data_IF_362677736838
#
_entry.id   IF_362677736838
#
_cell.length_a   1.000
_cell.length_b   1.000
_cell.length_c   1.000
_cell.angle_alpha   90.00
_cell.angle_beta   90.00
_cell.angle_gamma   90.00
#
_symmetry.space_group_name_H-M   'P 1'
#
loop_
_entity.id
_entity.type
_entity.pdbx_description
1 polymer ?
#
# COMPACT_ATOMS: atom_id res chain seq x y z
N UNK A 1 -0.33 -5.83 -39.21
CA UNK A 1 0.01 -7.39 -38.74
C UNK A 1 0.40 -6.93 -37.31
N UNK A 2 0.15 -6.84 -36.27
CA UNK A 2 0.88 -7.23 -34.63
C UNK A 2 1.11 -8.60 -34.67
N UNK A 3 2.63 -9.20 -34.66
CA UNK A 3 3.18 -10.34 -33.78
C UNK A 3 2.61 -9.32 -32.49
N UNK A 4 1.58 -10.67 -31.95
CA UNK A 4 1.36 -10.45 -30.28
C UNK A 4 2.91 -11.64 -30.04
N UNK A 5 3.38 -11.26 -29.03
CA UNK A 5 4.45 -11.16 -28.26
C UNK A 5 4.25 -12.64 -27.39
N UNK A 6 4.89 -13.67 -27.95
CA UNK A 6 4.66 -15.14 -27.20
C UNK A 6 5.86 -15.03 -25.74
N UNK A 7 4.83 -14.76 -24.31
CA UNK A 7 5.34 -14.10 -23.16
C UNK A 7 5.81 -16.13 -22.61
N UNK A 8 5.90 -17.22 -23.39
CA UNK A 8 6.78 -17.90 -22.84
C UNK A 8 6.04 -18.64 -22.34
N UNK A 9 5.17 -18.59 -21.73
CA UNK A 9 4.25 -19.45 -20.84
C UNK A 9 3.93 -20.77 -21.21
N UNK A 10 4.29 -21.65 -20.83
CA UNK A 10 3.82 -23.31 -21.05
C UNK A 10 2.53 -23.38 -21.19
N UNK A 11 1.72 -23.70 -22.54
CA UNK A 11 1.06 -24.10 -22.93
C UNK A 11 0.07 -25.02 -21.89
N UNK A 12 0.76 -25.50 -21.05
CA UNK A 12 0.11 -26.15 -20.45
C UNK A 12 -0.31 -25.83 -18.75
N UNK A 13 -0.18 -24.45 -18.51
CA UNK A 13 -0.12 -23.99 -17.76
C UNK A 13 -1.65 -23.66 -16.91
N UNK A 14 -2.64 -24.44 -16.24
CA UNK A 14 -3.74 -24.25 -15.96
C UNK A 14 -3.51 -23.49 -14.74
N UNK A 15 -4.31 -22.17 -14.73
CA UNK A 15 -4.12 -21.18 -13.53
C UNK A 15 -4.70 -22.20 -12.63
N UNK A 16 -5.41 -22.41 -11.29
CA UNK A 16 -5.87 -23.42 -10.09
C UNK A 16 -7.16 -22.37 -10.09
N UNK A 17 -8.22 -23.01 -10.11
CA UNK A 17 -9.62 -22.87 -9.89
C UNK A 17 -10.18 -22.05 -8.73
N UNK A 18 -10.68 -21.25 -7.91
CA UNK A 18 -10.79 -20.94 -7.06
C UNK A 18 -11.97 -22.14 -6.66
N UNK A 19 -11.49 -22.70 -4.72
CA UNK A 19 -12.48 -23.20 -4.15
C UNK A 19 -13.82 -22.85 -4.18
N UNK A 20 -15.23 -23.48 -4.16
CA UNK A 20 -16.47 -23.07 -3.78
C UNK A 20 -16.40 -21.92 -2.76
N UNK A 21 -16.88 -20.56 -2.66
CA UNK A 21 -16.87 -19.45 -1.94
C UNK A 21 -15.62 -18.62 -2.11
N UNK A 22 -14.69 -18.64 -3.06
CA UNK A 22 -13.17 -17.79 -3.27
C UNK A 22 -12.41 -18.62 -2.45
N UNK A 23 -10.79 -18.02 -2.90
CA UNK A 23 -9.71 -18.08 -2.16
C UNK A 23 -9.36 -17.58 -1.05
N UNK A 24 -9.34 -17.95 0.05
CA UNK A 24 -8.29 -17.46 1.44
C UNK A 24 -7.36 -16.44 1.39
N UNK A 25 -6.73 -15.72 2.42
CA UNK A 25 -5.57 -15.02 2.45
C UNK A 25 -4.65 -15.93 2.49
N UNK A 26 -4.78 -17.32 3.02
CA UNK A 26 -3.50 -17.88 3.40
C UNK A 26 -3.82 -19.13 2.30
N UNK A 27 -4.47 -19.06 1.15
CA UNK A 27 -3.93 -19.59 -0.37
C UNK A 27 -2.67 -18.61 -0.46
N UNK A 28 -3.05 -17.23 -0.78
CA UNK A 28 -1.81 -16.80 -1.29
C UNK A 28 -0.23 -17.11 -1.18
N UNK A 29 -0.24 -17.53 0.06
CA UNK A 29 1.28 -18.06 0.27
C UNK A 29 1.30 -19.15 -0.42
N UNK A 30 0.53 -20.48 -0.54
CA UNK A 30 0.83 -21.59 -1.45
C UNK A 30 0.45 -21.31 -2.92
N UNK A 31 -0.31 -20.81 -3.29
CA UNK A 31 -0.69 -20.52 -5.06
C UNK A 31 0.71 -20.36 -5.77
N UNK A 32 1.08 -21.33 -6.81
CA UNK A 32 1.86 -21.36 -7.05
C UNK A 32 1.92 -20.27 -8.42
N UNK A 33 3.31 -19.65 -8.46
CA UNK A 33 3.45 -18.30 -9.80
C UNK A 33 2.30 -17.78 -9.92
N UNK A 34 2.07 -17.16 -8.59
CA UNK A 34 1.48 -15.79 -8.57
C UNK A 34 1.89 -14.95 -8.64
N UNK A 35 1.81 -13.30 -9.92
CA UNK A 35 2.10 -12.44 -10.47
C UNK A 35 3.04 -11.87 -9.48
N UNK A 36 3.89 -10.80 -8.90
CA UNK A 36 4.12 -9.76 -7.89
C UNK A 36 2.69 -9.21 -7.62
N UNK A 37 2.68 -8.25 -6.40
CA UNK A 37 1.85 -7.40 -6.13
C UNK A 37 0.47 -8.20 -6.21
N UNK A 38 0.00 -9.45 -6.13
CA UNK A 38 -1.39 -10.35 -6.47
C UNK A 38 -2.12 -9.79 -4.90
N UNK A 39 -3.03 -9.21 -4.80
CA UNK A 39 -4.26 -8.84 -3.96
C UNK A 39 -5.22 -10.13 -3.95
N UNK A 40 -5.46 -10.26 -2.63
CA UNK A 40 -6.98 -10.83 -2.25
C UNK A 40 -8.55 -9.71 -2.17
N UNK A 41 -9.21 -9.86 -2.56
CA UNK A 41 -10.25 -8.54 -2.63
C UNK A 41 -11.43 -9.52 -2.52
N UNK A 42 -12.29 -9.94 -1.31
CA UNK A 42 -13.33 -10.68 -1.09
C UNK A 42 -13.70 -12.07 -1.60
N UNK A 43 -12.43 -12.36 -1.72
CA UNK A 43 -11.82 -13.70 -1.93
C UNK A 43 -11.35 -14.01 -3.68
N UNK A 44 -11.36 -13.23 -4.52
CA UNK A 44 -10.86 -12.77 -5.72
C UNK A 44 -9.31 -12.17 -5.86
N UNK A 45 -9.02 -12.78 -6.42
CA UNK A 45 -7.25 -12.74 -6.52
C UNK A 45 -7.37 -11.02 -7.84
N UNK A 46 -7.22 -10.28 -7.24
CA UNK A 46 -6.58 -9.41 -7.73
C UNK A 46 -4.67 -8.86 -8.67
N UNK A 47 -5.02 -8.52 -9.66
CA UNK A 47 -3.48 -8.97 -10.39
C UNK A 47 -3.39 -6.61 -10.45
N UNK A 48 -2.36 -6.58 -10.17
CA UNK A 48 -1.82 -5.43 -9.99
C UNK A 48 -1.13 -4.87 -11.93
N UNK A 49 -1.42 -3.96 -12.76
CA UNK A 49 -0.83 -3.32 -14.01
C UNK A 49 0.47 -2.66 -13.37
N UNK A 50 1.29 -2.66 -14.51
CA UNK A 50 2.61 -1.57 -14.25
C UNK A 50 2.54 -0.30 -13.84
N UNK A 51 3.28 0.29 -13.39
CA UNK A 51 2.61 1.29 -12.33
C UNK A 51 3.62 2.88 -12.73
N UNK A 52 2.59 3.83 -12.94
CA UNK A 52 3.38 4.97 -13.48
C UNK A 52 4.85 5.33 -12.56
N UNK A 53 5.26 6.02 -13.56
CA UNK A 53 6.62 6.86 -12.90
C UNK A 53 5.73 7.92 -12.07
N UNK A 54 5.17 8.55 -12.15
CA UNK A 54 4.31 9.43 -10.65
C UNK A 54 4.44 8.30 -9.64
N UNK A 55 3.90 7.32 -10.01
CA UNK A 55 3.05 6.28 -8.49
C UNK A 55 4.72 5.69 -7.93
N UNK A 56 5.39 5.21 -8.87
CA UNK A 56 6.73 4.89 -7.99
C UNK A 56 7.66 5.63 -7.21
N UNK A 57 7.30 7.05 -7.73
CA UNK A 57 8.07 8.44 -7.05
C UNK A 57 7.02 8.93 -5.86
N UNK A 58 6.21 8.38 -6.01
CA UNK A 58 5.07 8.69 -4.82
C UNK A 58 5.62 8.35 -3.49
N UNK A 59 5.17 6.90 -3.87
CA UNK A 59 5.73 5.53 -2.71
C UNK A 59 7.24 5.74 -2.44
N UNK A 60 8.08 6.08 -3.02
CA UNK A 60 9.25 6.41 -2.78
C UNK A 60 9.54 7.39 -1.88
N UNK A 61 9.00 9.05 -1.88
CA UNK A 61 8.98 10.03 -1.13
C UNK A 61 7.85 9.90 0.40
N UNK A 62 7.26 9.29 0.32
CA UNK A 62 6.29 8.93 1.42
C UNK A 62 7.20 7.66 2.50
N UNK A 63 7.66 6.56 1.50
CA UNK A 63 8.13 5.59 2.37
C UNK A 63 9.53 6.64 3.34
N UNK A 64 10.41 7.17 1.94
CA UNK A 64 11.51 8.09 3.11
C UNK A 64 11.25 9.00 4.14
N UNK A 65 9.94 9.43 3.62
CA UNK A 65 9.56 10.88 4.79
C UNK A 65 9.27 10.27 5.88
N UNK A 66 8.04 9.04 5.87
CA UNK A 66 7.75 8.58 7.03
C UNK A 66 8.67 7.70 7.88
N UNK A 67 10.00 6.91 7.21
CA UNK A 67 10.91 6.46 8.30
C UNK A 67 11.42 7.14 8.45
N UNK A 68 11.99 8.51 8.21
CA UNK A 68 12.88 9.00 8.74
C UNK A 68 12.41 10.03 9.61
N UNK A 69 10.98 9.96 10.58
CA UNK A 69 9.88 10.80 10.88
C UNK A 69 9.05 9.77 12.02
N UNK A 70 9.28 8.49 11.73
CA UNK A 70 9.07 7.27 12.65
C UNK A 70 9.36 7.13 13.91
N UNK A 71 8.81 7.44 15.25
CA UNK A 71 9.07 7.37 16.38
C UNK A 71 9.21 5.33 16.44
N UNK A 72 10.58 5.08 16.84
CA UNK A 72 11.18 3.58 17.14
C UNK A 72 9.87 2.60 17.25
N UNK A 73 8.98 3.08 18.31
CA UNK A 73 7.56 2.16 18.06
C UNK A 73 6.59 1.82 17.16
N UNK A 74 6.79 2.31 15.73
CA UNK A 74 6.36 2.00 14.70
C UNK A 74 7.47 1.72 13.36
N UNK A 75 7.48 1.10 12.19
CA UNK A 75 8.07 1.12 11.00
C UNK A 75 7.55 1.06 9.78
N UNK A 76 7.67 1.15 8.90
CA UNK A 76 7.77 1.53 7.44
C UNK A 76 7.85 0.50 6.38
N UNK A 77 6.92 -0.32 5.68
CA UNK A 77 6.96 -1.08 4.79
C UNK A 77 6.35 0.09 3.37
N UNK A 78 6.26 -0.77 2.16
CA UNK A 78 5.98 -0.58 0.95
C UNK A 78 5.99 -1.69 0.50
N UNK A 79 4.66 -1.10 -0.55
CA UNK A 79 3.87 -2.85 -1.31
C UNK A 79 4.22 -4.26 -0.39
N UNK A 80 3.38 -3.95 0.68
CA UNK A 80 3.24 -4.93 1.63
C UNK A 80 2.14 -5.60 1.79
N UNK A 81 1.67 -6.89 1.92
CA UNK A 81 0.39 -7.37 2.26
C UNK A 81 0.39 -7.09 3.64
N UNK A 82 -1.38 -6.99 3.73
CA UNK A 82 -2.28 -6.78 4.92
C UNK A 82 -3.05 -7.77 5.09
N UNK A 83 -3.08 -8.81 6.09
CA UNK A 83 -4.28 -9.68 6.28
C UNK A 83 -5.38 -8.97 7.24
N UNK A 84 -6.28 -8.84 6.50
CA UNK A 84 -7.75 -7.83 6.98
C UNK A 84 -8.96 -9.37 7.64
N UNK A 85 -8.56 -9.86 6.61
CA UNK A 85 -9.88 -10.97 7.04
C UNK A 85 -9.30 -12.68 6.49
N UNK A 86 -9.97 -13.03 6.74
CA UNK A 86 -10.20 -14.47 6.10
C UNK A 86 -10.08 -14.46 4.34
N UNK A 87 -10.60 -13.01 3.44
CA UNK A 87 -11.19 -13.09 2.43
C UNK A 87 -10.57 -12.07 1.97
N UNK A 88 -10.14 -11.17 2.32
CA UNK A 88 -9.11 -9.86 2.49
C UNK A 88 -7.89 -9.95 2.81
N UNK A 89 -6.79 -9.69 1.96
CA UNK A 89 -5.44 -9.56 1.81
C UNK A 89 -4.98 -8.26 0.67
N UNK A 90 -5.26 -7.06 0.98
CA UNK A 90 -4.48 -6.24 0.45
C UNK A 90 -3.11 -5.85 0.67
N UNK A 91 -2.59 -5.36 -0.48
CA UNK A 91 -1.76 -4.86 -0.56
C UNK A 91 -1.19 -3.26 -0.59
N UNK A 92 -1.26 -2.74 0.52
CA UNK A 92 -1.36 -1.01 0.59
C UNK A 92 0.23 -0.41 0.11
N UNK A 93 -0.14 0.24 -0.90
CA UNK A 93 1.56 0.69 -1.69
C UNK A 93 2.53 1.36 -0.44
N UNK A 94 1.75 2.33 0.80
CA UNK A 94 3.12 2.29 2.00
C UNK A 94 2.00 2.24 3.51
N UNK A 95 2.76 1.47 4.22
CA UNK A 95 2.17 0.78 5.44
C UNK A 95 3.00 1.86 6.60
N UNK A 96 2.39 1.87 7.55
CA UNK A 96 3.23 1.94 8.97
C UNK A 96 2.51 1.38 10.24
N UNK A 97 3.14 0.43 10.40
CA UNK A 97 2.57 -0.28 11.70
C UNK A 97 3.70 -0.54 12.76
N UNK A 98 3.19 -1.48 13.60
CA UNK A 98 3.80 -1.25 15.22
C UNK A 98 4.98 -2.06 14.94
N UNK A 99 6.34 -1.59 15.07
CA UNK A 99 7.88 -2.47 15.28
C UNK A 99 7.59 -3.71 16.04
N UNK A 100 6.69 -4.14 17.13
CA UNK A 100 6.57 -5.21 17.64
C UNK A 100 6.25 -6.24 16.82
N UNK A 101 5.30 -5.72 15.72
CA UNK A 101 4.72 -7.03 14.93
C UNK A 101 6.06 -7.60 13.17
N UNK A 102 7.42 -7.14 13.37
CA UNK A 102 8.27 -7.14 12.73
C UNK A 102 8.58 -8.91 13.36
N UNK A 103 8.57 -10.19 12.43
CA UNK A 103 8.76 -11.22 12.71
C UNK A 103 10.19 -11.51 12.12
N UNK A 104 10.20 -11.25 11.28
CA UNK A 104 11.94 -11.06 10.52
C UNK A 104 11.50 -11.67 8.88
N UNK A 105 13.02 -11.36 8.28
CA UNK A 105 12.82 -11.51 6.99
C UNK A 105 12.12 -12.15 6.34
N UNK A 106 11.20 -13.26 6.59
CA UNK A 106 11.23 -13.91 5.92
C UNK A 106 9.30 -13.53 6.06
N UNK A 107 8.83 -12.59 6.76
CA UNK A 107 7.24 -12.14 7.24
C UNK A 107 6.95 -11.66 5.80
N UNK A 108 5.69 -11.98 4.71
CA UNK A 108 5.07 -12.00 3.38
C UNK A 108 3.61 -11.03 3.88
N UNK A 109 3.38 -10.77 5.05
CA UNK A 109 2.47 -10.06 5.69
C UNK A 109 2.10 -9.59 7.16
N UNK A 110 1.28 -8.49 7.32
CA UNK A 110 1.56 -7.97 8.20
C UNK A 110 -0.40 -8.27 8.98
N UNK A 111 -0.52 -8.59 10.39
CA UNK A 111 -1.94 -8.58 10.56
C UNK A 111 -2.89 -6.69 10.81
N UNK A 112 -3.81 -6.95 10.48
CA UNK A 112 -4.37 -5.36 10.62
C UNK A 112 -4.58 -4.61 11.83
N UNK A 113 -4.08 -5.39 12.61
CA UNK A 113 -4.35 -4.75 14.40
C UNK A 113 -2.80 -4.16 14.25
N UNK A 114 -1.80 -4.92 14.19
CA UNK A 114 -0.27 -4.05 14.05
C UNK A 114 -0.60 -3.03 13.07
N UNK A 115 -1.45 -3.11 12.21
CA UNK A 115 -1.00 -1.32 11.16
C UNK A 115 -1.47 -0.36 11.62
N UNK A 116 -0.96 0.89 11.75
CA UNK A 116 -1.73 2.22 12.20
C UNK A 116 -2.00 2.90 11.10
N UNK A 117 -1.56 2.81 9.66
CA UNK A 117 -1.55 3.66 8.80
C UNK A 117 -1.59 2.71 7.42
N UNK A 118 -2.22 3.07 6.30
CA UNK A 118 -2.39 2.32 5.23
C UNK A 118 -2.67 3.72 4.44
N UNK A 119 -1.75 3.08 2.81
CA UNK A 119 -1.41 4.81 2.13
C UNK A 119 -1.87 4.04 0.51
N UNK A 120 -2.65 4.32 -0.19
CA UNK A 120 -2.61 3.89 -1.60
C UNK A 120 -2.11 5.47 -2.18
N UNK A 121 -1.96 5.02 -3.36
CA UNK A 121 -1.34 5.83 -4.47
C UNK A 121 -2.58 5.85 -5.85
N UNK A 122 -2.79 6.32 -5.90
CA UNK A 122 -4.68 5.86 -7.00
C UNK A 122 -4.00 5.94 -8.31
N UNK A 123 -3.81 4.82 -8.88
CA UNK A 123 -3.62 4.85 -10.22
C UNK A 123 -4.87 4.66 -11.37
N UNK A 124 -5.00 4.24 -12.66
CA UNK A 124 -5.89 4.50 -13.53
C UNK A 124 -6.87 3.18 -13.35
N UNK A 125 -6.10 2.08 -13.21
CA UNK A 125 -6.62 0.89 -12.65
C UNK A 125 -7.54 0.84 -11.43
N UNK A 126 -6.98 1.59 -10.51
CA UNK A 126 -6.95 1.18 -9.10
C UNK A 126 -7.99 2.15 -8.32
N UNK A 127 -8.37 2.90 -9.02
CA UNK A 127 -9.35 4.32 -8.76
C UNK A 127 -10.75 4.14 -7.99
N UNK A 128 -11.76 2.69 -8.41
CA UNK A 128 -12.88 2.19 -7.92
C UNK A 128 -12.45 1.77 -6.59
N UNK A 129 -11.11 0.82 -6.51
CA UNK A 129 -10.67 0.32 -5.25
C UNK A 129 -9.92 0.75 -4.29
N UNK A 130 -9.45 2.07 -4.80
CA UNK A 130 -8.78 2.65 -3.17
C UNK A 130 -9.62 4.05 -3.11
N UNK A 131 -10.48 4.15 -3.85
CA UNK A 131 -11.57 5.42 -3.44
C UNK A 131 -12.44 4.93 -2.67
N UNK A 132 -13.14 3.76 -2.68
CA UNK A 132 -14.44 2.84 -2.12
C UNK A 132 -13.92 1.63 -1.32
N UNK A 133 -13.74 0.91 -2.26
CA UNK A 133 -13.13 -1.05 -1.69
C UNK A 133 -12.20 -0.80 -0.70
N UNK A 134 -11.19 -0.51 -0.48
CA UNK A 134 -10.12 -0.87 0.13
C UNK A 134 -10.57 -0.36 1.26
N UNK A 135 -10.80 1.18 1.45
CA UNK A 135 -11.06 2.41 2.54
C UNK A 135 -12.01 1.71 3.21
N UNK A 136 -13.25 0.82 2.57
CA UNK A 136 -14.07 0.82 3.73
C UNK A 136 -13.72 -1.11 4.21
N UNK A 137 -12.65 -1.55 3.58
CA UNK A 137 -12.30 -2.97 4.43
C UNK A 137 -11.45 -2.93 5.21
N UNK A 138 -10.45 -1.38 5.27
CA UNK A 138 -9.21 -0.86 5.74
C UNK A 138 -10.19 -0.48 7.49
N UNK A 139 -11.29 0.20 7.18
CA UNK A 139 -12.15 1.15 8.35
C UNK A 139 -12.53 -0.29 8.85
N UNK A 140 -12.95 -1.27 8.43
CA UNK A 140 -14.01 -2.95 9.20
C UNK A 140 -12.57 -3.38 9.70
N UNK A 141 -11.49 -3.44 9.63
CA UNK A 141 -10.14 -4.01 10.08
C UNK A 141 -10.01 -3.22 10.82
N UNK A 142 -10.30 -2.29 11.18
CA UNK A 142 -10.06 -1.20 12.85
C UNK A 142 -8.25 -0.80 12.08
N UNK A 143 -8.03 -0.19 10.82
CA UNK A 143 -6.65 0.28 10.97
C UNK A 143 -7.10 1.69 11.13
N UNK A 144 -6.35 2.56 12.31
CA UNK A 144 -6.93 3.90 12.75
C UNK A 144 -7.01 5.29 11.36
N UNK A 145 -5.73 4.92 10.34
CA UNK A 145 -5.19 6.24 9.07
C UNK A 145 -5.45 5.36 8.51
N UNK A 146 -5.78 6.28 7.48
CA UNK A 146 -6.06 5.88 5.91
C UNK A 146 -5.69 7.26 4.93
N UNK A 147 -4.83 7.10 4.44
CA UNK A 147 -4.25 8.39 3.16
C UNK A 147 -4.70 8.03 1.55
N UNK A 148 -5.31 8.38 1.22
CA UNK A 148 -5.52 8.39 -0.27
C UNK A 148 -4.57 9.35 -1.49
N UNK A 149 -3.79 9.01 -1.94
CA UNK A 149 -3.32 10.02 -2.63
C UNK A 149 -2.98 10.23 -4.14
N UNK A 150 -3.49 11.70 -4.82
CA UNK A 150 -3.96 11.43 -6.04
C UNK A 150 -3.08 12.68 -7.38
N UNK A 151 -2.97 11.94 -8.28
CA UNK A 151 -1.91 12.88 -9.01
C UNK A 151 -3.01 14.37 -9.75
N UNK A 152 -2.46 15.51 -9.20
CA UNK A 152 -2.78 16.41 -9.99
C UNK A 152 -1.66 17.67 -10.52
N UNK A 153 -1.56 17.67 -11.86
CA UNK A 153 -0.64 17.89 -12.18
C UNK A 153 1.06 18.29 -12.01
N UNK A 154 0.93 16.69 -12.03
CA UNK A 154 2.00 16.01 -11.87
C UNK A 154 2.68 15.70 -10.38
N UNK A 155 1.96 16.31 -9.59
CA UNK A 155 2.52 16.94 -8.01
C UNK A 155 1.42 15.57 -7.12
N UNK A 156 1.23 15.07 -6.04
CA UNK A 156 0.82 14.50 -5.20
C UNK A 156 -0.43 15.52 -4.42
N UNK A 157 -1.09 14.88 -4.59
CA UNK A 157 -2.32 15.14 -3.53
C UNK A 157 -2.82 14.22 -2.56
N UNK A 158 -2.84 14.90 -1.35
CA UNK A 158 -2.58 13.67 -0.29
C UNK A 158 -4.14 13.73 0.50
N UNK A 159 -5.10 13.40 0.79
CA UNK A 159 -6.39 13.01 1.49
C UNK A 159 -5.88 12.46 2.58
N UNK A 160 -6.01 12.56 3.60
CA UNK A 160 -6.22 12.08 5.16
C UNK A 160 -7.49 11.67 5.60
N UNK A 161 -7.56 10.44 6.03
CA UNK A 161 -8.52 10.13 7.18
C UNK A 161 -8.61 9.70 8.08
N UNK A 162 -9.34 9.71 9.25
CA UNK A 162 -9.19 9.19 10.48
C UNK A 162 -10.44 7.53 10.59
N UNK A 163 -10.42 7.28 11.31
CA UNK A 163 -11.82 6.13 11.56
C UNK A 163 -12.20 6.69 12.70
N UNK A 164 -13.44 6.71 11.94
CA UNK A 164 -14.77 7.00 13.77
C UNK A 164 -15.18 5.40 13.65
N UNK A 165 -14.76 5.08 14.98
CA UNK A 165 -14.84 3.89 15.79
C UNK A 165 -16.43 3.30 15.65
N UNK A 166 -17.04 4.26 16.29
CA UNK A 166 -18.67 4.40 15.98
C UNK A 166 -19.29 3.86 14.93
N UNK A 167 -18.73 4.35 14.27
CA UNK A 167 -19.66 3.86 12.89
C UNK A 167 -18.83 2.96 11.43
N UNK A 168 -17.39 2.51 11.99
CA UNK A 168 -16.40 2.00 11.23
C UNK A 168 -16.09 2.36 9.90
N UNK A 169 -16.10 3.72 10.13
CA UNK A 169 -16.24 4.46 8.66
C UNK A 169 -15.16 5.50 8.40
N UNK A 170 -14.60 6.13 7.54
CA UNK A 170 -13.37 6.96 7.47
C UNK A 170 -13.58 8.45 7.45
N UNK A 171 -13.51 9.42 8.29
CA UNK A 171 -14.08 10.85 8.20
C UNK A 171 -12.61 11.64 7.38
N UNK A 172 -13.13 12.48 7.04
CA UNK A 172 -12.05 12.83 5.52
C UNK A 172 -11.12 13.98 6.47
N UNK A 173 -10.18 14.22 7.33
CA UNK A 173 -9.70 15.38 7.89
C UNK A 173 -8.83 15.88 7.45
N UNK A 174 -8.27 16.03 6.13
CA UNK A 174 -7.55 16.96 5.36
C UNK A 174 -7.40 17.08 4.18
N UNK A 175 -7.04 17.58 3.10
CA UNK A 175 -6.59 17.67 1.79
C UNK A 175 -5.30 18.30 2.17
N UNK A 176 -4.10 17.75 1.29
CA UNK A 176 -3.17 18.42 1.50
C UNK A 176 -2.05 18.69 -0.24
N UNK A 177 -2.16 19.68 -0.35
CA UNK A 177 -1.03 20.45 -1.41
C UNK A 177 0.21 20.69 -1.00
N UNK A 178 1.17 20.34 -1.86
CA UNK A 178 2.54 21.50 -1.26
C UNK A 178 3.28 20.49 -0.52
N UNK A 179 2.40 20.75 1.14
CA UNK A 179 2.93 20.54 2.40
C UNK A 179 1.91 19.85 3.06
N UNK A 180 2.41 18.39 3.11
CA UNK A 180 1.35 17.72 4.45
C UNK A 180 2.15 18.09 5.51
N UNK A 181 1.72 18.56 7.07
CA UNK A 181 1.58 18.40 8.43
C UNK A 181 0.63 17.83 9.09
N UNK A 182 0.78 16.88 9.93
CA UNK A 182 0.40 15.81 10.90
C UNK A 182 0.69 15.83 12.26
N UNK A 183 -0.02 15.38 13.10
CA UNK A 183 0.40 15.26 14.41
C UNK A 183 -0.12 13.60 14.69
N UNK A 184 -0.63 13.22 13.65
CA UNK A 184 -1.02 11.52 13.43
C UNK A 184 -0.68 10.74 12.78
N UNK A 185 -0.50 9.24 12.91
CA UNK A 185 0.07 8.60 13.66
C UNK A 185 0.86 9.26 14.63
N UNK A 186 2.25 10.02 14.08
CA UNK A 186 3.33 10.97 14.84
C UNK A 186 3.19 12.21 14.44
N UNK A 187 4.09 13.10 15.28
CA UNK A 187 4.27 14.59 14.52
C UNK A 187 5.34 14.28 12.97
N UNK A 188 4.64 14.90 12.45
CA UNK A 188 5.29 14.40 11.02
C UNK A 188 5.39 15.73 9.81
N UNK A 189 6.09 16.15 8.95
CA UNK A 189 5.91 17.18 7.79
C UNK A 189 6.50 16.42 6.49
N UNK A 190 6.16 16.34 5.42
CA UNK A 190 6.70 16.16 3.95
C UNK A 190 6.33 17.34 3.33
N UNK A 191 7.47 17.51 2.26
CA UNK A 191 7.35 18.71 1.53
C UNK A 191 6.86 17.73 0.34
N UNK A 192 5.73 17.85 -0.22
CA UNK A 192 5.37 17.38 -1.77
C UNK A 192 5.21 17.69 -2.85
N UNK A 193 6.12 18.72 -3.03
CA UNK A 193 6.93 19.23 -4.11
C UNK A 193 8.23 19.02 -4.90
N UNK A 194 9.12 17.92 -3.70
CA UNK A 194 9.93 17.39 -3.85
C UNK A 194 10.31 16.31 -5.01
N UNK A 195 9.08 15.66 -4.97
CA UNK A 195 8.31 14.10 -5.66
C UNK A 195 9.61 13.96 -6.70
N UNK A 196 9.74 14.92 -7.91
CA UNK A 196 10.78 14.82 -8.93
C UNK A 196 11.93 15.01 -8.54
N UNK A 197 12.71 15.77 -7.24
CA UNK A 197 13.67 15.48 -6.91
C UNK A 197 14.44 14.54 -6.56
N UNK A 198 15.57 13.97 -7.04
CA UNK A 198 16.65 12.91 -6.52
C UNK A 198 17.12 13.17 -5.32
N UNK A 199 16.98 12.27 -4.56
CA UNK A 199 17.50 12.14 -2.80
C UNK A 199 18.70 12.63 -2.93
N UNK A 200 19.08 13.32 -2.32
CA UNK A 200 20.90 13.60 -1.93
C UNK A 200 21.15 11.95 -1.81
N UNK A 201 22.04 12.45 -2.72
CA UNK A 201 23.23 11.24 -2.66
C UNK A 201 23.87 11.29 -0.57
N UNK A 202 23.41 10.20 0.00
CA UNK A 202 24.20 9.99 1.27
C UNK A 202 25.58 9.73 0.99
N UNK A 203 26.98 10.40 2.04
CA UNK A 203 27.82 10.20 1.68
C UNK A 203 28.42 8.78 2.26
N UNK A 204 29.38 8.15 1.64
CA UNK A 204 29.54 6.91 2.08
C UNK A 204 29.90 6.98 3.41
N UNK A 205 29.66 5.88 4.25
CA UNK A 205 29.95 5.76 5.99
C UNK A 205 31.72 5.60 6.28
N UNK A 206 31.68 6.98 6.77
CA UNK A 206 32.92 7.21 7.25
C UNK A 206 34.09 8.67 6.42
N UNK A 207 33.12 9.40 5.78
CA UNK A 207 34.03 10.72 5.59
C UNK A 207 33.37 11.82 6.49
N UNK A 208 33.28 11.74 7.80
CA UNK A 208 32.47 12.94 8.77
C UNK A 208 34.45 12.32 9.67
#
# INVERSE_FOLDING_TARGET
MSAARDYGLDDDYEWPRPPEGGWTADDLDELPNLPPHTELIDGSLVFVSPQTRFHMRTIRLLEYALLGQAPDAYDVDREFSVKLDRRNRPEPDVLVYRADADTGPRQTWHHSDSVVLAIEVVSEDSQERDRDVKPRKYALAGIPYYWRVEENEGLPVVYTYELDRATDTYGLTGIHRNRLKLNVPFPLTIDLTVINRRPPVMPPPGLL
#
